data_IF_683215369798
#
_entry.id   IF_683215369798
#
_cell.length_a   1.000
_cell.length_b   1.000
_cell.length_c   1.000
_cell.angle_alpha   90.00
_cell.angle_beta   90.00
_cell.angle_gamma   90.00
#
_symmetry.space_group_name_H-M   'P 1'
#
loop_
_entity.id
_entity.type
_entity.pdbx_description
1 polymer ?
#
# COMPACT_ATOMS: atom_id res chain seq x y z
N UNK A 1 1.91 -36.46 79.02
CA UNK A 1 1.95 -35.22 78.90
C UNK A 1 2.47 -34.92 77.93
N UNK A 2 2.16 -35.13 76.57
CA UNK A 2 3.34 -34.80 75.00
C UNK A 2 2.20 -33.84 74.12
N UNK A 3 3.08 -32.27 74.77
CA UNK A 3 2.59 -31.16 74.02
C UNK A 3 2.86 -31.27 72.56
N UNK A 4 2.29 -31.99 71.47
CA UNK A 4 2.83 -31.97 70.09
C UNK A 4 1.96 -30.19 69.54
N UNK A 5 3.23 -29.45 69.47
CA UNK A 5 3.20 -28.21 68.76
C UNK A 5 3.19 -28.36 67.33
N UNK A 6 1.63 -28.46 66.42
CA UNK A 6 1.69 -28.03 64.98
C UNK A 6 2.29 -26.76 64.92
N UNK A 7 2.98 -26.51 64.08
CA UNK A 7 4.01 -25.67 63.46
C UNK A 7 3.16 -26.02 62.31
N UNK A 8 2.50 -24.54 61.98
CA UNK A 8 1.57 -24.42 60.84
C UNK A 8 2.83 -24.12 59.74
N UNK A 9 2.88 -23.98 58.11
CA UNK A 9 3.75 -23.96 57.10
C UNK A 9 3.62 -22.32 56.87
N UNK A 10 5.32 -21.58 57.22
CA UNK A 10 5.18 -19.98 57.37
C UNK A 10 4.88 -19.96 56.12
N UNK A 11 3.73 -19.61 55.22
CA UNK A 11 3.47 -18.84 54.05
C UNK A 11 3.87 -17.67 53.64
N UNK A 12 4.77 -16.57 54.51
CA UNK A 12 4.72 -15.61 54.51
C UNK A 12 5.65 -15.16 52.95
N UNK A 13 6.78 -16.19 53.30
CA UNK A 13 8.06 -16.25 51.87
C UNK A 13 7.39 -16.22 50.77
N UNK A 14 6.60 -17.08 50.65
CA UNK A 14 6.16 -17.29 49.10
C UNK A 14 5.17 -16.47 48.71
N UNK A 15 4.56 -15.37 49.64
CA UNK A 15 3.87 -14.15 49.31
C UNK A 15 4.86 -12.65 48.46
N UNK A 16 5.75 -12.87 49.51
CA UNK A 16 6.99 -11.51 49.13
C UNK A 16 7.60 -11.73 47.86
N UNK A 17 7.82 -13.53 47.36
CA UNK A 17 8.75 -13.72 46.55
C UNK A 17 7.82 -13.41 45.15
N UNK A 18 6.70 -13.85 45.23
CA UNK A 18 5.21 -13.95 44.16
C UNK A 18 5.38 -12.17 44.03
N UNK A 19 5.61 -10.89 45.11
CA UNK A 19 5.08 -9.75 44.72
C UNK A 19 6.19 -9.47 44.38
N UNK A 20 7.81 -10.03 44.59
CA UNK A 20 9.20 -9.53 44.17
C UNK A 20 9.34 -10.10 42.36
N UNK A 21 8.68 -10.94 42.05
CA UNK A 21 8.86 -11.21 40.49
C UNK A 21 7.73 -10.28 39.49
N UNK A 22 6.49 -9.73 40.39
CA UNK A 22 5.54 -9.21 39.65
C UNK A 22 6.16 -7.59 39.16
N UNK A 23 6.64 -7.61 40.49
CA UNK A 23 7.38 -6.23 40.47
C UNK A 23 8.68 -5.85 39.44
N UNK A 24 9.12 -6.99 39.34
CA UNK A 24 10.23 -7.21 38.47
C UNK A 24 9.62 -7.36 36.85
N UNK A 25 8.64 -7.99 36.68
CA UNK A 25 7.60 -7.80 35.35
C UNK A 25 7.32 -6.95 35.44
N UNK A 26 6.73 -5.89 35.92
CA UNK A 26 5.84 -4.52 36.02
C UNK A 26 7.45 -3.65 35.41
N UNK A 27 8.93 -3.83 35.68
CA UNK A 27 9.83 -2.50 36.15
C UNK A 27 10.23 -2.74 34.30
N UNK A 28 10.31 -4.69 33.70
CA UNK A 28 10.70 -4.91 32.49
C UNK A 28 9.95 -4.21 31.49
N UNK A 29 8.24 -4.60 31.83
CA UNK A 29 7.51 -4.32 30.72
C UNK A 29 7.94 -2.36 30.47
N UNK A 30 7.81 -1.41 31.69
CA UNK A 30 8.00 -0.37 31.61
C UNK A 30 9.03 0.26 30.59
N UNK A 31 10.34 -0.73 30.88
CA UNK A 31 12.05 0.03 30.11
C UNK A 31 11.40 -0.72 28.88
N UNK A 32 10.87 -1.83 28.74
CA UNK A 32 10.57 -2.31 27.59
C UNK A 32 9.16 -1.48 26.38
N UNK A 33 8.46 -0.66 27.03
CA UNK A 33 7.71 -0.04 26.27
C UNK A 33 8.26 2.03 26.51
N UNK A 34 9.36 1.93 27.28
CA UNK A 34 10.03 3.46 26.67
C UNK A 34 10.70 3.37 26.33
N UNK A 35 11.72 2.17 26.02
CA UNK A 35 12.87 1.77 24.78
C UNK A 35 12.24 1.68 23.73
N UNK A 36 11.22 0.70 23.30
CA UNK A 36 10.27 1.00 22.12
C UNK A 36 9.92 2.18 21.46
N UNK A 37 8.87 3.09 22.37
CA UNK A 37 8.96 4.61 22.49
C UNK A 37 10.62 5.71 21.75
N UNK A 38 11.50 5.18 22.40
CA UNK A 38 12.82 6.10 22.45
C UNK A 38 13.31 5.63 21.18
N UNK A 39 12.96 4.26 20.34
CA UNK A 39 13.37 3.81 19.15
C UNK A 39 12.82 4.57 18.04
N UNK A 40 11.65 4.91 18.36
CA UNK A 40 10.49 5.44 17.15
C UNK A 40 10.85 6.60 17.17
N UNK A 41 11.24 7.46 18.70
CA UNK A 41 11.48 9.19 18.36
C UNK A 41 12.89 8.66 17.91
N UNK A 42 13.95 8.23 17.51
CA UNK A 42 15.19 8.29 16.76
C UNK A 42 14.83 7.89 15.61
N UNK A 43 14.06 7.52 15.26
CA UNK A 43 13.52 6.91 13.62
C UNK A 43 12.41 8.07 13.42
N UNK A 44 11.92 8.45 13.80
CA UNK A 44 11.19 9.81 13.46
C UNK A 44 12.26 11.34 13.42
N UNK A 45 13.06 11.04 14.36
CA UNK A 45 14.15 12.18 13.93
C UNK A 45 15.23 11.99 12.35
N UNK A 46 15.16 10.81 11.68
CA UNK A 46 16.29 10.22 11.14
C UNK A 46 17.25 9.95 11.77
N UNK A 47 17.86 9.79 12.54
CA UNK A 47 18.87 9.31 13.19
C UNK A 47 19.07 7.82 13.20
N UNK A 48 17.94 6.99 13.16
CA UNK A 48 18.04 5.52 12.57
C UNK A 48 17.19 5.58 11.35
N UNK A 49 18.07 4.99 9.96
CA UNK A 49 17.40 5.03 9.25
C UNK A 49 17.04 6.35 8.05
N UNK A 50 16.89 5.90 6.99
CA UNK A 50 16.41 7.24 5.92
C UNK A 50 14.74 7.79 6.54
N UNK A 51 14.72 8.89 6.87
CA UNK A 51 13.83 9.64 7.11
C UNK A 51 13.95 11.25 6.07
N UNK A 52 12.90 11.05 5.16
CA UNK A 52 12.68 12.50 4.23
C UNK A 52 12.63 13.65 5.01
N UNK A 53 12.82 14.74 4.36
CA UNK A 53 12.90 16.11 5.22
C UNK A 53 11.27 16.56 4.89
N UNK A 54 11.15 17.69 5.24
CA UNK A 54 9.59 17.88 4.97
C UNK A 54 10.02 18.59 3.82
N UNK A 55 10.70 18.97 3.04
CA UNK A 55 10.38 19.42 1.92
C UNK A 55 10.64 18.66 0.86
N UNK A 56 11.19 17.15 0.66
CA UNK A 56 11.54 16.06 0.51
C UNK A 56 9.37 15.70 0.65
N UNK A 57 8.89 15.29 1.40
CA UNK A 57 7.76 15.10 1.42
C UNK A 57 6.61 15.47 1.16
N UNK A 58 7.10 17.56 0.96
CA UNK A 58 6.00 18.13 0.32
C UNK A 58 5.99 18.78 -1.54
N UNK A 59 7.57 18.18 -1.59
CA UNK A 59 7.74 18.34 -3.30
C UNK A 59 8.17 17.01 -3.37
N UNK A 60 7.93 15.78 -3.64
CA UNK A 60 8.13 14.80 -4.06
C UNK A 60 8.39 14.56 -5.74
N UNK A 61 10.08 14.46 -5.94
CA UNK A 61 10.52 14.55 -6.89
C UNK A 61 9.67 13.43 -8.20
N UNK A 62 8.62 13.65 -8.28
CA UNK A 62 8.08 13.04 -9.29
C UNK A 62 8.35 13.38 -11.00
N UNK A 63 9.21 12.01 -11.64
CA UNK A 63 9.41 12.19 -12.89
C UNK A 63 8.63 12.07 -13.74
N UNK A 64 7.53 12.96 -14.65
CA UNK A 64 6.93 12.78 -15.35
C UNK A 64 7.45 13.11 -16.56
N UNK A 65 6.57 11.54 -18.17
CA UNK A 65 7.00 11.91 -19.12
C UNK A 65 6.57 12.94 -19.39
N UNK A 66 7.38 13.48 -20.45
CA UNK A 66 7.20 14.76 -21.69
C UNK A 66 6.67 14.72 -22.53
N UNK A 67 5.29 14.59 -23.15
CA UNK A 67 4.84 14.59 -24.51
C UNK A 67 4.81 14.84 -25.27
N UNK A 68 5.55 14.48 -26.52
CA UNK A 68 5.30 15.42 -27.85
C UNK A 68 4.38 15.16 -28.63
N UNK A 69 3.97 16.54 -28.81
CA UNK A 69 2.34 16.21 -29.97
C UNK A 69 3.20 17.17 -31.25
N UNK A 70 2.44 16.43 -32.33
CA UNK A 70 2.37 17.30 -34.07
C UNK A 70 1.68 18.89 -33.55
N UNK A 71 1.71 19.63 -34.69
CA UNK A 71 0.88 20.39 -34.74
C UNK A 71 -0.35 20.52 -34.96
N UNK A 72 -0.86 19.87 -35.39
CA UNK A 72 -2.33 18.50 -35.44
C UNK A 72 -3.51 18.07 -33.85
N UNK A 73 -2.07 17.91 -32.75
CA UNK A 73 -2.30 17.69 -31.43
C UNK A 73 -2.02 16.33 -31.34
N UNK A 74 -1.53 15.35 -32.57
CA UNK A 74 -1.24 13.80 -32.36
C UNK A 74 -0.20 13.54 -31.85
N UNK A 75 -0.08 12.36 -30.57
CA UNK A 75 1.16 12.14 -30.17
C UNK A 75 2.07 11.70 -30.76
N UNK A 76 3.73 12.35 -30.96
CA UNK A 76 4.28 12.19 -31.89
C UNK A 76 5.60 11.35 -30.73
N UNK A 77 5.35 10.85 -29.56
CA UNK A 77 6.65 10.54 -28.70
C UNK A 77 6.57 11.17 -27.53
N UNK A 78 6.58 10.45 -26.57
CA UNK A 78 7.38 10.13 -25.07
C UNK A 78 8.66 10.77 -24.51
N UNK A 79 9.54 11.29 -23.87
CA UNK A 79 10.59 11.81 -23.82
C UNK A 79 10.56 10.94 -22.39
N UNK A 80 11.19 10.45 -21.05
CA UNK A 80 10.92 9.87 -20.07
C UNK A 80 12.22 9.48 -19.57
N UNK A 81 12.86 9.75 -18.50
CA UNK A 81 14.22 8.94 -17.53
C UNK A 81 13.87 7.89 -16.56
N UNK A 82 14.07 6.73 -17.16
CA UNK A 82 13.89 5.41 -16.10
C UNK A 82 13.27 4.22 -17.06
N UNK A 83 12.35 3.88 -15.74
CA UNK A 83 10.83 2.38 -16.14
C UNK A 83 10.05 3.46 -16.24
N UNK A 84 10.19 4.72 -16.16
CA UNK A 84 8.47 6.24 -15.85
C UNK A 84 7.92 6.80 -16.64
N UNK A 85 7.00 5.86 -17.87
CA UNK A 85 6.28 6.33 -18.79
C UNK A 85 5.27 6.60 -17.54
N UNK A 86 5.37 7.69 -16.85
CA UNK A 86 4.05 8.45 -15.77
C UNK A 86 3.54 9.76 -16.37
N UNK A 87 2.53 9.37 -16.33
CA UNK A 87 1.07 10.67 -16.59
C UNK A 87 0.89 10.72 -15.46
N UNK A 88 -0.16 12.11 -15.06
CA UNK A 88 -0.28 12.86 -13.78
C UNK A 88 -1.90 12.52 -14.43
N UNK A 89 -2.39 12.23 -13.06
CA UNK A 89 -4.41 11.96 -12.87
C UNK A 89 -4.81 13.36 -12.09
N UNK A 90 -5.33 14.31 -12.45
CA UNK A 90 -5.94 14.90 -11.53
C UNK A 90 -6.92 14.03 -10.30
N UNK A 91 -7.48 14.60 -9.16
CA UNK A 91 -8.27 13.50 -8.55
C UNK A 91 -9.80 13.51 -9.22
N UNK A 92 -10.04 14.61 -9.68
CA UNK A 92 -11.38 14.64 -11.52
C UNK A 92 -11.35 13.82 -12.11
N UNK A 93 -10.51 13.36 -12.41
CA UNK A 93 -9.83 12.45 -13.83
C UNK A 93 -10.56 10.80 -13.11
N UNK A 94 -9.69 10.65 -11.88
CA UNK A 94 -10.08 9.20 -10.83
C UNK A 94 -11.44 8.80 -10.35
N UNK A 95 -11.68 8.40 -11.62
CA UNK A 95 -13.98 7.99 -11.30
C UNK A 95 -13.95 7.16 -9.82
N UNK A 96 -14.80 7.84 -8.83
CA UNK A 96 -15.06 7.56 -7.26
C UNK A 96 -15.19 5.74 -7.29
N UNK A 97 -15.74 4.89 -8.30
CA UNK A 97 -15.65 3.50 -8.29
C UNK A 97 -14.14 2.84 -7.70
N UNK A 98 -12.96 3.25 -8.90
CA UNK A 98 -11.67 3.28 -8.90
C UNK A 98 -11.57 2.87 -7.03
N UNK A 99 -11.34 4.52 -6.65
CA UNK A 99 -11.49 4.66 -5.54
C UNK A 99 -11.69 3.90 -4.34
N UNK A 100 -13.19 3.80 -4.73
CA UNK A 100 -13.97 2.69 -3.62
C UNK A 100 -13.25 1.48 -3.83
N UNK A 101 -13.05 0.68 -5.03
CA UNK A 101 -12.69 -0.61 -4.99
C UNK A 101 -10.89 -0.56 -4.37
N UNK A 102 -10.21 0.41 -4.70
CA UNK A 102 -8.87 0.86 -3.99
C UNK A 102 -8.89 0.66 -2.05
N UNK A 103 -9.90 1.58 -1.74
CA UNK A 103 -10.14 1.59 -0.11
C UNK A 103 -10.60 0.26 0.32
N UNK A 104 -11.80 -0.48 -0.74
CA UNK A 104 -12.49 -1.72 -0.16
C UNK A 104 -11.07 -2.87 0.32
N UNK A 105 -10.79 -2.76 -1.11
CA UNK A 105 -9.40 -4.05 -0.93
C UNK A 105 -7.98 -3.91 -0.15
N UNK A 106 -7.36 -2.80 -0.30
CA UNK A 106 -6.36 -2.11 0.54
C UNK A 106 -6.48 -1.64 2.13
N UNK A 107 -7.33 -0.89 1.57
CA UNK A 107 -7.24 -0.10 3.25
C UNK A 107 -8.83 0.10 3.56
N UNK A 108 -9.71 -0.67 4.10
CA UNK A 108 -11.21 -0.53 4.13
C UNK A 108 -11.94 0.69 5.42
N UNK A 109 -10.62 0.70 6.10
CA UNK A 109 -10.69 2.35 6.94
C UNK A 109 -9.67 3.26 6.80
N UNK A 110 -9.25 3.70 5.75
CA UNK A 110 -8.35 3.84 5.28
C UNK A 110 -8.97 5.60 5.77
N UNK A 111 -9.95 5.82 5.89
CA UNK A 111 -10.70 6.92 6.14
C UNK A 111 -11.03 7.30 7.59
N UNK A 112 -10.43 6.41 8.50
CA UNK A 112 -10.78 6.22 9.92
C UNK A 112 -9.64 6.56 11.18
N UNK A 113 -8.17 6.33 10.24
CA UNK A 113 -7.02 6.10 10.89
C UNK A 113 -6.13 7.31 10.21
N UNK A 114 -4.94 7.44 10.47
CA UNK A 114 -3.78 8.31 10.13
C UNK A 114 -2.70 7.83 10.16
N UNK A 115 -2.72 6.85 8.90
CA UNK A 115 -1.67 6.58 8.16
C UNK A 115 -1.17 4.90 9.21
N UNK A 116 -1.58 4.91 10.17
CA UNK A 116 -1.27 3.48 10.40
C UNK A 116 -2.94 2.80 11.26
N UNK A 117 -3.16 1.59 11.02
CA UNK A 117 -4.56 1.07 11.02
C UNK A 117 -3.87 -0.08 12.16
N UNK A 118 -4.26 0.65 13.50
CA UNK A 118 -3.86 -0.17 14.80
C UNK A 118 -4.47 -1.14 14.92
N UNK A 119 -5.84 -1.44 14.85
CA UNK A 119 -6.69 -2.11 15.10
C UNK A 119 -6.59 -3.37 13.96
N UNK A 120 -6.22 -3.35 13.00
CA UNK A 120 -6.06 -3.88 11.64
C UNK A 120 -4.38 -4.57 12.06
N UNK A 121 -3.24 -4.13 12.42
CA UNK A 121 -2.60 -4.69 13.47
C UNK A 121 -2.91 -5.52 14.35
N UNK A 122 -3.08 -4.77 14.90
CA UNK A 122 -3.67 -5.91 16.72
C UNK A 122 -4.45 -7.15 15.76
N UNK A 123 -5.44 -7.49 15.35
CA UNK A 123 -6.12 -8.27 14.35
C UNK A 123 -5.03 -8.92 13.96
N UNK A 124 -4.23 -8.47 12.57
CA UNK A 124 -2.51 -9.26 12.17
C UNK A 124 -1.85 -10.08 13.17
N UNK A 125 -1.99 -9.31 14.28
CA UNK A 125 -0.65 -9.73 14.86
C UNK A 125 -1.03 -11.21 15.82
N UNK A 126 -2.91 -11.06 16.19
CA UNK A 126 -3.83 -12.14 16.79
C UNK A 126 -3.42 -13.45 15.64
N UNK A 127 -4.26 -13.06 14.62
CA UNK A 127 -4.46 -14.27 13.74
C UNK A 127 -3.16 -14.82 13.78
N UNK A 128 -1.72 -14.04 12.89
CA UNK A 128 -0.98 -14.57 12.71
C UNK A 128 0.24 -15.15 13.46
N UNK A 129 0.63 -14.91 14.73
CA UNK A 129 1.46 -15.04 16.22
C UNK A 129 0.69 -16.15 16.93
N UNK A 130 -0.90 -15.76 16.90
CA UNK A 130 -1.81 -16.96 18.34
C UNK A 130 -2.05 -18.12 17.47
N UNK A 131 -3.10 -17.22 16.29
CA UNK A 131 -3.81 -18.39 15.74
C UNK A 131 -3.01 -19.57 14.40
N UNK A 132 -2.02 -18.98 14.19
CA UNK A 132 -0.66 -19.26 12.85
C UNK A 132 -1.92 -19.25 11.38
N UNK A 133 -2.50 -18.65 11.09
CA UNK A 133 -3.10 -18.20 10.16
C UNK A 133 -2.33 -17.57 9.10
N UNK A 134 -2.03 -18.40 7.95
CA UNK A 134 -1.21 -18.05 7.14
C UNK A 134 -1.85 -16.07 6.02
N UNK A 135 -3.01 -16.87 5.97
CA UNK A 135 -3.72 -15.82 5.26
C UNK A 135 -4.67 -14.43 5.77
N UNK A 136 -4.29 -13.85 6.70
CA UNK A 136 -4.76 -13.06 7.48
C UNK A 136 -4.50 -11.71 6.17
N UNK A 137 -5.46 -11.13 5.70
CA UNK A 137 -5.73 -9.55 5.22
C UNK A 137 -4.36 -9.12 6.09
N UNK A 138 -3.90 -8.38 4.50
CA UNK A 138 -2.71 -7.17 4.90
C UNK A 138 -3.23 -6.46 5.82
N UNK A 139 -2.01 -5.89 6.93
CA UNK A 139 -2.30 -4.94 7.95
C UNK A 139 -1.66 -3.38 7.87
N UNK A 140 -1.28 -3.38 6.66
CA UNK A 140 -0.54 -2.16 5.44
C UNK A 140 -1.49 -1.38 4.98
N UNK A 141 -1.29 0.14 5.85
CA UNK A 141 -2.61 0.70 5.04
C UNK A 141 -1.79 1.22 3.43
N UNK A 142 -3.07 2.51 2.71
CA UNK A 142 -2.27 2.69 1.20
C UNK A 142 -1.34 3.65 2.07
N UNK A 143 -1.73 4.50 2.89
CA UNK A 143 -0.71 5.77 3.18
C UNK A 143 0.87 4.63 3.38
N UNK A 144 1.06 3.93 4.06
CA UNK A 144 2.53 2.61 4.11
C UNK A 144 2.62 2.46 2.80
N UNK A 145 1.79 1.72 1.90
CA UNK A 145 2.45 1.07 1.16
C UNK A 145 2.64 2.20 -0.19
N UNK A 146 2.04 4.28 0.31
CA UNK A 146 3.00 4.77 -0.83
C UNK A 146 3.66 5.43 -0.05
N UNK A 147 4.33 5.17 1.31
CA UNK A 147 5.47 5.66 1.79
C UNK A 147 7.03 4.80 1.27
N UNK A 148 6.22 3.19 1.06
CA UNK A 148 7.55 2.48 0.74
C UNK A 148 7.54 2.53 -1.02
N UNK A 149 6.77 2.76 -1.69
CA UNK A 149 7.23 3.74 -3.43
C UNK A 149 7.64 5.01 -3.40
N UNK A 150 7.84 5.71 -1.87
CA UNK A 150 8.29 6.70 -2.41
C UNK A 150 9.52 6.82 -1.38
N UNK A 151 10.03 6.34 -0.83
CA UNK A 151 11.25 6.17 0.28
C UNK A 151 11.72 4.89 0.48
N UNK A 152 11.13 4.18 -0.07
CA UNK A 152 11.28 2.64 0.54
C UNK A 152 11.52 1.53 -0.80
N UNK A 153 11.68 1.80 -1.93
CA UNK A 153 11.66 1.27 -2.81
C UNK A 153 13.27 -0.11 -2.96
N UNK A 154 14.07 -0.09 -2.46
CA UNK A 154 15.15 -0.65 -2.54
C UNK A 154 14.89 -1.66 -1.34
N UNK A 155 15.30 -3.00 -2.24
CA UNK A 155 14.93 -4.17 -0.86
C UNK A 155 15.93 -4.03 0.20
N UNK A 156 15.75 -4.66 1.30
CA UNK A 156 16.82 -4.09 2.44
C UNK A 156 17.62 -5.68 2.06
N UNK A 157 18.92 -4.78 2.36
CA UNK A 157 20.52 -5.44 1.82
C UNK A 157 20.50 -6.89 3.06
N UNK A 158 20.28 -6.56 4.15
CA UNK A 158 20.58 -7.23 5.12
C UNK A 158 19.28 -7.16 6.31
N UNK A 159 19.22 -7.96 7.34
CA UNK A 159 18.29 -8.68 8.38
C UNK A 159 17.62 -7.63 9.08
N UNK A 160 18.75 -6.60 9.50
CA UNK A 160 18.69 -5.45 10.11
C UNK A 160 18.05 -4.04 9.78
N UNK A 161 18.31 -3.90 8.39
CA UNK A 161 17.30 -3.15 7.72
C UNK A 161 16.09 -3.68 7.70
N UNK A 162 15.77 -4.71 7.10
CA UNK A 162 14.68 -5.40 6.74
C UNK A 162 13.62 -5.50 8.62
N UNK A 163 14.18 -5.13 9.31
CA UNK A 163 13.40 -4.89 10.96
C UNK A 163 13.31 -3.85 11.02
N UNK A 164 14.15 -2.84 10.41
CA UNK A 164 13.85 -1.48 10.71
C UNK A 164 13.05 -0.90 9.51
N UNK A 165 13.14 -1.24 8.59
CA UNK A 165 12.15 -0.53 7.38
C UNK A 165 10.49 -0.67 7.46
N UNK A 166 10.19 -1.50 8.40
CA UNK A 166 8.75 -0.98 8.32
C UNK A 166 8.44 -0.47 9.49
N UNK A 167 9.08 -0.10 11.00
CA UNK A 167 8.95 1.11 10.86
C UNK A 167 9.14 2.33 10.70
N UNK A 168 10.36 2.43 9.70
CA UNK A 168 10.64 4.02 8.83
C UNK A 168 9.34 3.83 8.11
N UNK A 169 8.73 3.00 7.24
CA UNK A 169 7.64 3.26 6.78
C UNK A 169 6.25 3.81 7.23
N UNK A 170 5.93 3.45 8.68
CA UNK A 170 5.44 4.07 9.94
C UNK A 170 5.68 5.53 10.11
N UNK A 171 6.77 6.25 9.99
CA UNK A 171 6.98 7.29 10.31
C UNK A 171 6.82 7.91 9.22
N UNK A 172 7.10 7.41 7.85
CA UNK A 172 6.94 8.54 6.69
C UNK A 172 4.95 8.30 6.77
N UNK A 173 4.70 7.14 6.99
CA UNK A 173 2.90 7.49 6.76
C UNK A 173 2.25 8.34 7.75
N UNK A 174 2.76 8.27 8.73
CA UNK A 174 2.78 9.18 9.96
C UNK A 174 2.52 11.05 9.26
N UNK A 175 3.85 11.04 8.97
CA UNK A 175 4.13 12.46 8.12
C UNK A 175 3.76 12.62 7.39
N UNK A 176 3.00 11.83 6.44
CA UNK A 176 2.42 11.62 4.65
C UNK A 176 1.24 12.40 5.37
N UNK A 177 0.51 11.79 6.42
CA UNK A 177 -0.65 12.13 6.58
C UNK A 177 -1.16 13.43 7.59
N UNK A 178 0.12 14.02 8.25
CA UNK A 178 0.31 15.21 8.61
C UNK A 178 0.58 16.23 7.82
N UNK A 179 0.32 16.11 6.37
CA UNK A 179 1.04 17.09 5.52
C UNK A 179 -0.37 17.30 3.97
N UNK A 180 -0.65 15.93 3.96
CA UNK A 180 -2.17 15.71 2.98
C UNK A 180 -2.94 15.25 3.53
N UNK A 181 -4.02 15.78 2.35
CA UNK A 181 -5.46 15.20 2.40
C UNK A 181 -5.43 13.42 2.39
N UNK A 182 -6.47 12.42 2.59
CA UNK A 182 -6.89 11.58 2.36
C UNK A 182 -6.95 11.38 0.70
N UNK A 183 -7.36 12.34 -0.14
CA UNK A 183 -7.67 12.56 -1.19
C UNK A 183 -6.21 12.51 -2.36
N UNK A 184 -5.63 13.59 -1.56
CA UNK A 184 -4.44 13.34 -2.13
C UNK A 184 -3.33 12.27 -1.70
N UNK A 185 -3.37 11.90 -1.06
CA UNK A 185 -2.97 10.03 -0.99
C UNK A 185 -2.90 9.58 -1.41
N UNK A 186 -4.46 9.21 -2.13
CA UNK A 186 -5.18 8.30 -3.21
C UNK A 186 -4.79 8.78 -4.05
N UNK A 187 -4.77 10.15 -4.98
CA UNK A 187 -4.00 10.56 -5.81
C UNK A 187 -2.70 9.75 -6.45
N UNK A 188 -1.88 10.85 -5.35
CA UNK A 188 -0.39 10.25 -5.27
C UNK A 188 -0.14 8.74 -5.46
N UNK A 189 -0.47 7.47 -4.80
CA UNK A 189 -0.74 6.53 -4.67
C UNK A 189 -1.03 5.55 -6.16
N UNK A 190 -2.26 6.09 -6.67
CA UNK A 190 -2.45 5.68 -8.31
C UNK A 190 -1.54 6.26 -9.13
N UNK A 191 -1.49 7.39 -9.16
CA UNK A 191 -0.11 8.24 -9.51
C UNK A 191 1.01 7.27 -9.94
N UNK A 192 1.64 6.94 -8.76
CA UNK A 192 2.98 6.39 -8.64
C UNK A 192 2.87 4.71 -8.90
N UNK A 193 1.80 4.35 -8.92
CA UNK A 193 2.04 2.59 -8.67
C UNK A 193 1.99 2.22 -10.25
N UNK A 194 3.62 1.18 -10.24
CA UNK A 194 3.25 0.52 -11.70
C UNK A 194 2.52 -0.75 -12.10
N UNK A 195 2.30 -0.36 -12.99
CA UNK A 195 0.95 -1.60 -13.44
C UNK A 195 1.64 -2.71 -14.59
N UNK A 196 3.33 -2.28 -14.26
CA UNK A 196 3.95 -2.73 -15.48
C UNK A 196 3.67 -2.58 -17.25
N UNK A 197 4.48 -2.96 -18.15
CA UNK A 197 4.37 -2.58 -19.46
C UNK A 197 4.24 -1.17 -19.41
N UNK A 198 5.48 -0.32 -18.90
CA UNK A 198 5.58 0.88 -19.10
C UNK A 198 4.32 1.80 -18.46
N UNK A 199 3.23 1.06 -17.82
CA UNK A 199 2.43 1.62 -17.27
C UNK A 199 2.44 2.03 -15.99
N UNK A 200 3.51 3.48 -15.76
CA UNK A 200 3.55 3.96 -14.26
C UNK A 200 2.12 5.11 -13.92
N UNK A 201 1.49 4.67 -12.83
CA UNK A 201 0.21 5.48 -13.25
C UNK A 201 -0.96 5.10 -13.60
N UNK A 202 -2.17 5.24 -12.69
CA UNK A 202 -3.50 5.26 -13.35
C UNK A 202 -4.21 5.27 -14.86
N UNK A 203 -3.51 6.66 -15.07
CA UNK A 203 -3.88 7.10 -16.70
C UNK A 203 -2.87 6.57 -17.62
N UNK A 204 -1.67 5.79 -17.38
CA UNK A 204 -1.06 5.26 -18.33
C UNK A 204 -1.34 3.85 -18.03
N UNK A 205 -1.99 3.27 -17.05
CA UNK A 205 -2.67 2.18 -17.20
C UNK A 205 -4.09 1.97 -17.23
N UNK A 206 -5.01 2.99 -17.66
CA UNK A 206 -5.92 2.62 -18.69
C UNK A 206 -5.36 2.58 -19.60
N UNK A 207 -4.43 3.59 -20.09
CA UNK A 207 -4.42 3.70 -21.56
C UNK A 207 -3.96 2.42 -22.20
N UNK A 208 -2.91 1.84 -21.41
CA UNK A 208 -2.24 0.55 -21.95
C UNK A 208 -3.03 -0.79 -21.99
N UNK A 209 -4.07 -0.63 -20.89
CA UNK A 209 -4.92 -2.04 -20.99
C UNK A 209 -6.43 -2.50 -21.28
N UNK A 210 -6.46 -0.82 -21.32
CA UNK A 210 -7.75 -0.52 -21.97
C UNK A 210 -7.75 0.40 -23.17
N UNK A 211 -7.04 1.20 -23.47
CA UNK A 211 -7.29 2.09 -24.48
C UNK A 211 -7.87 3.22 -24.20
N UNK A 212 -8.30 3.60 -22.73
CA UNK A 212 -9.46 4.62 -22.37
C UNK A 212 -8.49 5.55 -21.51
N UNK A 213 -9.54 6.72 -21.20
CA UNK A 213 -8.73 7.32 -19.81
C UNK A 213 -9.01 6.68 -18.56
N UNK A 214 -8.74 7.42 -17.51
CA UNK A 214 -9.04 6.87 -16.07
C UNK A 214 -11.03 7.29 -15.91
N UNK A 215 -11.57 8.78 -16.30
CA UNK A 215 -12.40 8.49 -15.80
C UNK A 215 -13.33 7.55 -16.99
N UNK A 216 -13.10 7.05 -17.73
CA UNK A 216 -13.60 5.99 -19.05
C UNK A 216 -13.85 4.53 -18.59
N UNK A 217 -12.97 4.77 -17.39
CA UNK A 217 -12.95 3.28 -16.64
C UNK A 217 -13.94 2.71 -16.31
N UNK A 218 -14.61 1.04 -16.99
CA UNK A 218 -15.72 0.73 -15.87
C UNK A 218 -15.54 -0.20 -14.82
N UNK A 219 -16.36 -0.11 -14.01
CA UNK A 219 -16.13 -1.04 -12.49
C UNK A 219 -15.41 -2.14 -12.81
N UNK A 220 -15.21 -2.94 -13.65
CA UNK A 220 -14.88 -3.84 -13.84
C UNK A 220 -13.48 -3.70 -14.34
N UNK A 221 -13.39 -2.60 -15.20
CA UNK A 221 -11.67 -2.63 -15.33
C UNK A 221 -11.04 -1.81 -14.56
N UNK A 222 -12.09 -0.86 -13.58
CA UNK A 222 -10.99 -0.48 -11.86
C UNK A 222 -10.90 -1.23 -11.25
N UNK A 223 -11.63 -2.40 -11.09
CA UNK A 223 -11.69 -3.32 -10.15
C UNK A 223 -10.45 -4.64 -10.51
N UNK A 224 -10.14 -4.76 -12.11
CA UNK A 224 -9.07 -5.33 -12.71
C UNK A 224 -7.88 -4.86 -11.91
N UNK A 225 -7.55 -3.26 -12.59
CA UNK A 225 -6.38 -2.44 -12.08
C UNK A 225 -6.24 -2.40 -10.81
N UNK A 226 -7.21 -2.51 -9.82
CA UNK A 226 -6.70 -2.79 -8.44
C UNK A 226 -6.41 -3.98 -7.80
N UNK A 227 -7.30 -4.78 -8.57
CA UNK A 227 -6.54 -6.54 -8.47
C UNK A 227 -4.82 -6.70 -8.86
N UNK A 228 -4.47 -6.18 -9.32
CA UNK A 228 -2.71 -6.03 -9.78
C UNK A 228 -2.18 -5.11 -8.68
N UNK A 229 -2.54 -4.34 -8.11
CA UNK A 229 -1.83 -3.89 -7.17
C UNK A 229 -1.46 -4.86 -5.94
N UNK A 230 -2.06 -5.95 -6.25
CA UNK A 230 -1.54 -7.24 -5.10
C UNK A 230 -0.15 -7.63 -5.42
N UNK A 231 0.08 -7.64 -6.95
CA UNK A 231 0.93 -8.50 -7.14
C UNK A 231 0.54 -8.39 -8.77
N UNK A 232 1.35 -6.78 -9.59
CA UNK A 232 0.99 -6.80 -10.98
C UNK A 232 1.57 -8.44 -11.67
N UNK A 233 2.45 -8.73 -11.50
CA UNK A 233 3.01 -9.62 -12.70
C UNK A 233 2.74 -10.89 -12.09
N UNK A 234 1.57 -11.26 -10.94
CA UNK A 234 1.29 -12.47 -11.09
C UNK A 234 -0.35 -12.46 -11.40
N UNK A 235 -0.96 -11.02 -11.30
CA UNK A 235 -2.59 -10.63 -11.65
C UNK A 235 -2.56 -9.91 -13.12
N UNK A 236 -1.22 -9.84 -14.03
CA UNK A 236 -1.54 -9.72 -15.27
C UNK A 236 -2.55 -10.15 -16.27
N UNK A 237 -3.38 -8.98 -17.14
CA UNK A 237 -4.38 -9.56 -17.32
C UNK A 237 -4.06 -10.19 -18.75
N UNK A 238 -2.77 -9.17 -19.69
CA UNK A 238 -2.24 -10.25 -20.73
C UNK A 238 -1.76 -10.95 -20.77
N UNK A 239 -1.28 -11.92 -19.32
CA UNK A 239 -0.76 -12.85 -19.54
C UNK A 239 -1.27 -13.85 -18.76
N UNK A 240 -2.47 -13.39 -17.98
CA UNK A 240 -3.18 -14.48 -16.68
C UNK A 240 -4.33 -14.43 -16.52
N UNK A 241 -5.16 -14.22 -17.36
CA UNK A 241 -6.46 -13.67 -17.98
C UNK A 241 -7.30 -14.45 -16.96
N UNK A 242 -7.34 -15.65 -16.67
CA UNK A 242 -8.26 -16.56 -15.66
C UNK A 242 -7.73 -15.38 -14.04
N UNK A 243 -6.76 -15.44 -13.57
CA UNK A 243 -6.01 -15.51 -12.82
C UNK A 243 -6.49 -13.47 -12.23
N UNK A 244 -6.38 -13.28 -13.03
CA UNK A 244 -6.60 -12.08 -12.82
C UNK A 244 -8.36 -11.61 -12.69
N UNK A 245 -8.88 -12.33 -13.45
CA UNK A 245 -10.64 -12.49 -13.37
C UNK A 245 -10.84 -13.12 -12.28
N UNK A 246 -10.13 -13.77 -11.49
CA UNK A 246 -10.94 -14.30 -10.19
C UNK A 246 -10.13 -13.05 -8.89
N UNK A 247 -9.05 -12.66 -9.28
CA UNK A 247 -8.58 -11.47 -8.87
C UNK A 247 -9.50 -10.15 -8.45
N UNK A 248 -10.01 -9.75 -9.63
CA UNK A 248 -10.90 -8.52 -10.00
C UNK A 248 -12.14 -8.90 -9.30
N UNK A 249 -12.67 -10.70 -9.34
CA UNK A 249 -14.18 -11.04 -8.72
C UNK A 249 -13.98 -10.79 -7.48
N UNK A 250 -13.04 -10.72 -6.83
CA UNK A 250 -12.72 -10.54 -5.12
C UNK A 250 -12.59 -9.09 -4.75
N UNK A 251 -12.03 -7.82 -5.76
CA UNK A 251 -12.58 -6.59 -5.70
C UNK A 251 -13.81 -6.18 -5.55
N UNK A 252 -14.58 -6.78 -6.18
CA UNK A 252 -15.99 -6.38 -6.78
C UNK A 252 -16.39 -6.82 -5.39
N UNK A 253 -16.29 -8.36 -4.89
CA UNK A 253 -16.91 -8.66 -3.64
C UNK A 253 -16.38 -8.11 -2.27
N UNK A 254 -15.07 -7.34 -2.58
CA UNK A 254 -14.57 -6.31 -1.40
C UNK A 254 -15.25 -4.80 -1.43
N UNK A 255 -16.06 -4.39 -2.14
CA UNK A 255 -16.57 -3.60 -2.64
C UNK A 255 -17.99 -3.72 -2.18
N UNK A 256 -18.59 -4.70 -2.12
CA UNK A 256 -19.91 -5.38 -1.86
C UNK A 256 -19.91 -5.18 -0.55
N UNK A 257 -18.83 -6.16 0.17
CA UNK A 257 -18.58 -6.13 1.78
C UNK A 257 -18.25 -4.40 2.42
N UNK A 258 -17.42 -4.06 2.07
CA UNK A 258 -17.47 -2.30 2.57
C UNK A 258 -18.61 -1.81 1.74
N UNK A 259 -19.58 -2.11 1.30
CA UNK A 259 -21.42 -1.28 1.21
C UNK A 259 -21.09 -0.37 0.11
N UNK A 260 -20.16 0.08 -0.97
CA UNK A 260 -19.53 0.44 -2.11
C UNK A 260 -20.87 -0.41 -3.59
N UNK A 261 -20.94 -1.77 -3.19
CA UNK A 261 -21.34 -2.09 -4.45
C UNK A 261 -22.96 -2.92 -3.62
N UNK A 262 -24.35 -2.65 -4.29
CA UNK A 262 -25.01 -3.86 -3.91
C UNK A 262 -24.52 -5.43 -4.20
N UNK A 263 -25.02 -6.16 -3.35
CA UNK A 263 -24.72 -7.66 -3.99
C UNK A 263 -25.52 -7.88 -5.15
N UNK A 264 -26.32 -7.96 -5.73
CA UNK A 264 -26.65 -7.97 -7.38
C UNK A 264 -25.93 -7.17 -8.31
N UNK A 265 -25.46 -6.05 -7.82
CA UNK A 265 -24.80 -5.38 -8.60
C UNK A 265 -22.91 -6.35 -8.69
N UNK A 266 -22.74 -6.37 -7.84
CA UNK A 266 -21.61 -7.26 -7.66
C UNK A 266 -21.33 -8.19 -8.01
N UNK A 267 -22.35 -9.22 -8.09
CA UNK A 267 -22.30 -10.42 -8.81
C UNK A 267 -22.61 -10.14 -10.67
N UNK A 268 -23.83 -9.41 -10.99
CA UNK A 268 -23.33 -9.23 -12.70
C UNK A 268 -22.31 -8.96 -13.02
N UNK A 269 -22.00 -8.08 -12.33
CA UNK A 269 -20.04 -7.21 -12.92
C UNK A 269 -19.59 -8.10 -12.85
N UNK A 270 -19.11 -9.18 -11.77
CA UNK A 270 -18.66 -10.57 -11.70
C UNK A 270 -18.53 -11.32 -13.19
N UNK A 271 -19.74 -11.39 -13.57
CA UNK A 271 -20.01 -12.11 -14.99
C UNK A 271 -19.99 -11.75 -16.20
N UNK A 272 -19.40 -10.05 -16.07
CA UNK A 272 -18.58 -9.35 -17.36
C UNK A 272 -17.51 -9.90 -17.61
N UNK A 273 -17.68 -10.65 -18.98
CA UNK A 273 -15.80 -10.79 -19.37
C UNK A 273 -15.22 -9.98 -19.36
N UNK A 274 -13.57 -10.24 -18.92
CA UNK A 274 -12.01 -9.33 -18.89
C UNK A 274 -11.91 -8.95 -20.17
N UNK A 275 -12.54 -8.15 -20.63
CA UNK A 275 -11.84 -7.60 -22.04
C UNK A 275 -10.67 -6.65 -21.97
N UNK A 276 -9.25 -6.91 -22.36
CA UNK A 276 -8.33 -6.18 -22.62
C UNK A 276 -8.08 -5.44 -24.11
N UNK A 277 -7.53 -4.45 -24.30
CA UNK A 277 -7.85 -3.63 -25.44
C UNK A 277 -6.42 -3.26 -25.06
N UNK A 278 -5.37 -4.13 -25.61
CA UNK A 278 -3.95 -3.65 -24.97
C UNK A 278 -3.31 -2.78 -26.10
N UNK A 279 -3.39 -1.65 -25.76
CA UNK A 279 -2.01 -0.35 -26.48
C UNK A 279 -0.45 -0.40 -26.13
N UNK A 280 0.06 -1.23 -26.72
CA UNK A 280 1.30 -0.70 -26.36
C UNK A 280 1.70 0.59 -26.41
N UNK A 281 2.71 0.82 -24.93
CA UNK A 281 2.75 2.41 -24.67
C UNK A 281 4.12 3.05 -25.97
N UNK A 282 4.04 4.19 -26.36
CA UNK A 282 5.44 4.72 -27.25
C UNK A 282 6.67 4.36 -26.05
N UNK A 283 7.63 3.90 -26.27
CA UNK A 283 8.81 3.99 -26.16
C UNK A 283 9.65 5.05 -26.48
N UNK A 284 10.56 5.56 -26.11
CA UNK A 284 11.58 6.97 -26.10
C UNK A 284 12.14 6.74 -27.31
N UNK A 285 12.72 5.37 -27.89
CA UNK A 285 13.03 5.21 -29.03
C UNK A 285 12.41 5.62 -30.56
N UNK A 286 10.49 5.17 -30.06
CA UNK A 286 9.77 5.20 -31.31
C UNK A 286 9.20 6.54 -31.81
N UNK A 287 9.57 7.76 -31.05
CA UNK A 287 9.83 9.22 -31.30
C UNK A 287 10.83 9.46 -32.41
N UNK A 288 12.12 9.04 -32.11
CA UNK A 288 13.25 9.21 -32.93
C UNK A 288 13.27 8.62 -34.17
N UNK A 289 12.34 7.16 -34.38
CA UNK A 289 12.52 6.70 -35.87
C UNK A 289 11.38 7.62 -36.41
N UNK A 290 10.65 8.31 -36.30
CA UNK A 290 9.46 9.16 -36.88
C UNK A 290 10.49 10.60 -37.38
N UNK A 291 11.36 10.81 -36.32
CA UNK A 291 12.63 11.97 -37.59
C UNK A 291 13.59 11.86 -38.00
N UNK A 292 13.64 10.51 -38.23
CA UNK A 292 14.75 10.04 -39.28
C UNK A 292 14.30 9.63 -40.12
N UNK A 293 12.49 9.43 -40.57
CA UNK A 293 11.87 9.41 -41.79
C UNK A 293 11.53 10.36 -42.46
N UNK A 294 11.96 11.72 -41.60
CA UNK A 294 11.54 13.12 -42.58
C UNK A 294 12.80 13.95 -42.63
N UNK A 295 13.81 13.35 -42.66
CA UNK A 295 15.30 14.08 -43.15
C UNK A 295 15.43 13.35 -44.60
#
# INVERSE_FOLDING_TARGET
MDKNKNKLPNNQGKSSFKRGIIKFMWYGFGIGVVSIFFFLLLLYNGVIGYMPSIEDITNPNDKYASIIYSADGEEMGRYYVGSGNREYSNMGEIPQHMIDALVATEDVRFYDHSGIDIRALFRAIIKTGILQQKSSGGASTITQQLAKQLYTEKPAENKLQRLVQKPVEWMIALKLERYYSKDEIIKMYLNRFDFLYNAVGVKSAAHVYFGKTPAELTIEEAATLVGMVKNPSYYNPIRKNERTRERRNMVLHQMYRAGYLSEEKAEAHKETPLTINYHRPLSHNDGIEIGRAHV
#
